data_IF_117883544583
#
_entry.id   IF_117883544583
#
_cell.length_a   1.000
_cell.length_b   1.000
_cell.length_c   1.000
_cell.angle_alpha   90.00
_cell.angle_beta   90.00
_cell.angle_gamma   90.00
#
_symmetry.space_group_name_H-M   'P 1'
#
loop_
_entity.id
_entity.type
_entity.pdbx_description
1 polymer ?
#
# COMPACT_ATOMS: atom_id res chain seq x y z
N UNK A 1 -17.02 17.18 -21.82
CA UNK A 1 -16.42 15.52 -21.70
C UNK A 1 -17.71 14.70 -21.33
N UNK A 2 -18.40 14.85 -20.10
CA UNK A 2 -19.63 14.32 -19.42
C UNK A 2 -20.51 13.80 -20.36
N UNK A 3 -21.29 15.23 -21.25
CA UNK A 3 -22.24 15.54 -22.01
C UNK A 3 -22.12 14.03 -23.25
N UNK A 4 -20.77 13.59 -23.54
CA UNK A 4 -20.45 12.50 -25.10
C UNK A 4 -20.38 11.45 -24.26
N UNK A 5 -20.16 11.15 -23.26
CA UNK A 5 -20.25 9.89 -22.36
C UNK A 5 -21.44 8.75 -23.25
N UNK A 6 -22.69 8.86 -22.97
CA UNK A 6 -23.75 8.53 -23.67
C UNK A 6 -23.31 7.66 -24.52
N UNK A 7 -22.61 8.50 -25.59
CA UNK A 7 -22.53 8.25 -27.07
C UNK A 7 -21.03 7.59 -27.13
N UNK A 8 -20.35 7.60 -27.13
CA UNK A 8 -18.91 7.55 -27.27
C UNK A 8 -17.76 6.66 -26.05
N UNK A 9 -17.60 5.53 -26.71
CA UNK A 9 -16.58 4.74 -25.62
C UNK A 9 -15.14 5.21 -25.83
N UNK A 10 -14.20 5.99 -26.78
CA UNK A 10 -13.34 6.64 -26.82
C UNK A 10 -13.37 7.75 -28.02
N UNK A 11 -12.75 8.77 -27.03
CA UNK A 11 -12.97 9.98 -27.90
C UNK A 11 -10.72 10.52 -28.28
N UNK A 12 -10.44 10.37 -29.21
CA UNK A 12 -9.29 11.04 -29.40
C UNK A 12 -9.11 12.35 -30.24
N UNK A 13 -8.26 12.84 -29.29
CA UNK A 13 -8.29 14.47 -29.70
C UNK A 13 -7.06 14.55 -29.94
N UNK A 14 -6.66 15.43 -31.39
CA UNK A 14 -5.61 15.56 -32.08
C UNK A 14 -5.09 17.36 -32.12
N UNK A 15 -3.88 17.74 -31.79
CA UNK A 15 -3.48 18.32 -32.03
C UNK A 15 -1.63 18.67 -32.74
N UNK A 16 -1.66 20.06 -32.62
CA UNK A 16 -0.04 19.65 -33.57
C UNK A 16 0.93 19.17 -32.32
N UNK A 17 0.64 19.20 -31.03
CA UNK A 17 1.89 18.94 -30.41
C UNK A 17 1.12 17.36 -30.28
N UNK A 18 0.42 16.56 -30.47
CA UNK A 18 -0.04 15.17 -30.33
C UNK A 18 -0.07 14.18 -31.21
N UNK A 19 0.32 15.08 -32.62
CA UNK A 19 0.46 14.32 -34.17
C UNK A 19 1.35 13.39 -34.20
N UNK A 20 2.38 13.85 -33.79
CA UNK A 20 3.58 13.46 -34.10
C UNK A 20 4.09 12.00 -33.14
N UNK A 21 3.17 12.31 -32.17
CA UNK A 21 3.00 10.50 -31.46
C UNK A 21 1.69 9.98 -31.61
N UNK A 22 0.87 10.27 -32.15
CA UNK A 22 -0.46 9.80 -32.18
C UNK A 22 -0.23 8.42 -32.69
N UNK A 23 -0.83 7.37 -32.62
CA UNK A 23 -1.46 5.79 -33.08
C UNK A 23 -2.27 6.05 -33.89
N UNK A 24 -2.72 7.72 -34.04
CA UNK A 24 -4.09 8.04 -34.95
C UNK A 24 -5.45 7.45 -34.59
N UNK A 25 -6.67 7.45 -35.49
CA UNK A 25 -7.83 7.08 -35.24
C UNK A 25 -7.94 5.77 -35.25
N UNK A 26 -7.42 5.18 -36.29
CA UNK A 26 -8.23 3.63 -36.33
C UNK A 26 -7.23 2.42 -35.70
N UNK A 27 -6.68 2.91 -34.80
CA UNK A 27 -5.86 2.14 -33.95
C UNK A 27 -6.56 1.76 -32.54
N UNK A 28 -6.83 1.20 -32.21
CA UNK A 28 -7.74 0.67 -31.05
C UNK A 28 -6.55 -0.52 -30.09
N UNK A 29 -5.72 1.17 -29.31
CA UNK A 29 -5.17 0.04 -28.68
C UNK A 29 -5.84 -1.07 -27.53
N UNK A 30 -4.67 -2.24 -27.10
CA UNK A 30 -4.93 -2.80 -26.28
C UNK A 30 -5.43 -2.82 -25.59
N UNK A 31 -5.01 -1.07 -24.16
CA UNK A 31 -5.03 -0.65 -23.30
C UNK A 31 -6.05 0.09 -23.14
N UNK A 32 -6.51 0.40 -23.92
CA UNK A 32 -7.99 1.16 -23.87
C UNK A 32 -9.13 0.34 -24.35
N UNK A 33 -9.81 1.35 -23.74
CA UNK A 33 -11.44 0.33 -23.81
C UNK A 33 -11.82 0.75 -25.39
N UNK A 34 -12.37 -0.31 -26.14
CA UNK A 34 -13.00 -0.26 -27.45
C UNK A 34 -14.08 -1.12 -27.60
N UNK A 35 -15.22 -0.06 -27.66
CA UNK A 35 -16.77 -0.12 -27.49
C UNK A 35 -17.43 0.85 -27.68
N UNK A 36 -19.14 0.84 -26.83
CA UNK A 36 -19.71 2.32 -26.76
C UNK A 36 -20.68 1.91 -26.82
N UNK A 37 -21.93 2.60 -26.32
CA UNK A 37 -23.22 2.57 -25.79
C UNK A 37 -23.77 2.32 -27.36
N UNK A 38 -25.07 2.28 -27.20
CA UNK A 38 -26.07 2.55 -28.44
C UNK A 38 -25.71 1.75 -29.10
N UNK A 39 -25.84 2.08 -30.86
CA UNK A 39 -25.93 1.79 -32.11
C UNK A 39 -24.56 1.13 -32.24
N UNK A 40 -23.38 1.15 -31.33
CA UNK A 40 -22.05 0.55 -30.68
C UNK A 40 -21.88 -0.67 -30.19
N UNK A 41 -23.24 -1.22 -30.06
CA UNK A 41 -23.39 -2.56 -29.48
C UNK A 41 -23.75 -2.75 -27.99
N UNK A 42 -23.07 -1.70 -27.46
CA UNK A 42 -23.19 -2.15 -26.10
C UNK A 42 -22.13 -2.48 -25.23
N UNK A 43 -21.80 -3.05 -25.46
CA UNK A 43 -20.82 -4.35 -25.13
C UNK A 43 -18.90 -3.45 -25.30
N UNK A 44 -18.10 -3.77 -24.43
CA UNK A 44 -16.59 -3.61 -24.79
C UNK A 44 -16.11 -4.41 -24.84
N UNK A 45 -14.89 -4.18 -25.21
CA UNK A 45 -13.53 -5.09 -25.31
C UNK A 45 -12.17 -4.35 -25.46
N UNK A 46 -11.00 -4.95 -25.13
CA UNK A 46 -9.93 -4.62 -24.48
C UNK A 46 -9.78 -3.49 -23.65
N UNK A 47 -9.03 -2.91 -23.19
CA UNK A 47 -9.27 -2.13 -21.79
C UNK A 47 -8.43 -2.65 -20.61
N UNK A 48 -7.33 -3.19 -21.35
CA UNK A 48 -6.22 -3.87 -20.39
C UNK A 48 -6.86 -5.32 -19.45
N UNK A 49 -6.91 -5.08 -18.42
CA UNK A 49 -7.48 -5.96 -17.41
C UNK A 49 -8.96 -5.87 -17.32
N UNK A 50 -9.73 -4.75 -17.84
CA UNK A 50 -10.99 -4.68 -17.95
C UNK A 50 -11.63 -5.88 -18.84
N UNK A 51 -10.73 -6.32 -19.84
CA UNK A 51 -11.54 -7.90 -21.00
C UNK A 51 -11.49 -8.67 -20.18
N UNK A 52 -10.11 -8.42 -19.36
CA UNK A 52 -10.18 -10.27 -18.61
C UNK A 52 -10.95 -10.86 -17.60
N UNK A 53 -11.36 -9.48 -16.80
CA UNK A 53 -12.35 -9.52 -16.21
C UNK A 53 -14.15 -9.98 -16.47
N UNK A 54 -14.26 -9.91 -17.95
CA UNK A 54 -15.71 -10.24 -18.61
C UNK A 54 -15.86 -11.62 -18.86
N UNK A 55 -14.25 -12.56 -18.67
CA UNK A 55 -14.23 -14.00 -18.84
C UNK A 55 -14.12 -14.52 -17.39
N UNK A 56 -13.79 -14.18 -16.70
CA UNK A 56 -13.92 -14.40 -15.29
C UNK A 56 -15.28 -14.43 -14.52
N UNK A 57 -15.49 -16.06 -14.01
CA UNK A 57 -16.73 -15.64 -12.65
C UNK A 57 -16.25 -15.12 -11.65
N UNK A 58 -17.44 -14.21 -11.08
CA UNK A 58 -16.94 -13.35 -10.25
C UNK A 58 -18.28 -13.88 -9.00
N UNK A 59 -17.64 -14.68 -7.95
CA UNK A 59 -18.26 -14.65 -6.71
C UNK A 59 -18.19 -13.48 -5.89
N UNK A 60 -18.87 -13.31 -4.30
CA UNK A 60 -18.87 -12.68 -3.54
C UNK A 60 -18.89 -13.61 -2.32
N UNK A 61 -17.31 -13.94 -1.65
CA UNK A 61 -17.12 -14.81 -0.71
C UNK A 61 -17.30 -13.79 0.68
N UNK A 62 -18.41 -15.04 1.41
CA UNK A 62 -17.94 -14.52 2.93
C UNK A 62 -18.09 -15.50 3.51
N UNK A 63 -17.30 -14.99 4.70
CA UNK A 63 -16.28 -16.38 5.36
C UNK A 63 -15.90 -15.65 6.77
N UNK A 64 -15.53 -16.32 7.71
CA UNK A 64 -14.41 -15.78 8.83
C UNK A 64 -12.63 -15.34 7.64
N UNK A 65 -12.12 -14.66 8.64
CA UNK A 65 -10.93 -14.11 8.00
C UNK A 65 -9.96 -15.14 7.83
N UNK A 66 -10.14 -16.21 8.52
CA UNK A 66 -8.81 -17.34 8.35
C UNK A 66 -9.43 -17.93 7.27
N UNK A 67 -10.95 -18.35 6.77
CA UNK A 67 -10.91 -19.24 5.77
C UNK A 67 -10.77 -18.44 4.74
N UNK A 68 -11.43 -16.85 4.23
CA UNK A 68 -10.88 -16.45 3.28
C UNK A 68 -9.62 -16.20 3.02
N UNK A 69 -8.41 -16.01 4.11
CA UNK A 69 -7.35 -16.38 3.71
C UNK A 69 -6.58 -17.75 3.16
N UNK A 70 -7.29 -18.80 3.32
CA UNK A 70 -6.92 -19.95 3.09
C UNK A 70 -7.61 -20.01 1.60
N UNK A 71 -8.62 -19.40 1.15
CA UNK A 71 -9.30 -19.70 -0.26
C UNK A 71 -8.80 -18.29 -0.69
N UNK A 72 -8.30 -17.94 -0.59
CA UNK A 72 -7.56 -16.73 -1.59
C UNK A 72 -6.28 -16.44 -1.39
N UNK A 73 -5.38 -17.35 -0.84
CA UNK A 73 -3.88 -17.24 -0.54
C UNK A 73 -3.43 -16.01 -0.16
N UNK A 74 -4.69 -15.10 0.27
CA UNK A 74 -3.93 -13.41 0.84
C UNK A 74 -4.76 -13.37 2.01
N UNK A 75 -3.58 -12.47 2.80
CA UNK A 75 -3.48 -12.26 4.53
C UNK A 75 -5.54 -11.28 4.11
N UNK A 76 -5.94 -11.73 4.97
CA UNK A 76 -7.52 -11.11 5.79
C UNK A 76 -7.66 -10.93 7.45
N UNK A 77 -7.25 -9.44 7.49
CA UNK A 77 -7.33 -8.76 9.09
C UNK A 77 -8.15 -9.38 9.53
N UNK A 78 -7.73 -9.83 10.97
CA UNK A 78 -8.31 -10.69 11.46
C UNK A 78 -7.95 -12.35 11.84
N UNK A 79 -6.88 -12.69 10.50
CA UNK A 79 -6.37 -14.09 10.73
C UNK A 79 -4.94 -14.30 10.56
N UNK A 80 -3.81 -13.40 11.44
CA UNK A 80 -2.87 -12.93 11.93
C UNK A 80 -2.13 -14.45 12.59
N UNK A 81 -1.71 -14.60 12.62
CA UNK A 81 -0.77 -15.93 13.21
C UNK A 81 0.77 -15.23 13.50
N UNK A 82 1.37 -15.35 14.92
CA UNK A 82 2.52 -14.93 15.51
C UNK A 82 3.56 -15.67 14.58
N UNK A 83 4.34 -14.74 14.48
CA UNK A 83 5.86 -15.10 13.85
C UNK A 83 6.64 -15.76 14.90
N UNK A 84 7.55 -17.05 14.91
CA UNK A 84 8.42 -17.84 15.87
C UNK A 84 9.46 -16.93 15.82
N UNK A 85 10.26 -16.44 14.44
CA UNK A 85 11.36 -15.82 14.01
C UNK A 85 10.89 -14.62 13.32
N UNK A 86 12.00 -13.52 13.46
CA UNK A 86 11.84 -12.54 12.44
C UNK A 86 10.96 -12.68 11.06
N UNK A 87 9.94 -12.58 10.37
CA UNK A 87 9.84 -12.81 9.11
C UNK A 87 10.66 -12.22 8.15
N UNK A 88 11.59 -11.04 8.33
CA UNK A 88 12.48 -10.39 7.66
C UNK A 88 13.88 -11.68 7.46
N UNK A 89 13.97 -12.59 8.24
CA UNK A 89 15.37 -13.80 8.41
C UNK A 89 14.81 -14.90 7.71
N UNK A 90 13.77 -14.87 7.03
CA UNK A 90 13.23 -16.20 6.29
C UNK A 90 13.23 -15.83 4.75
N UNK A 91 13.78 -16.96 4.15
CA UNK A 91 13.64 -16.91 2.41
C UNK A 91 12.20 -17.21 1.75
N UNK A 92 11.33 -16.68 1.07
CA UNK A 92 10.64 -16.77 0.16
C UNK A 92 9.54 -18.28 0.18
N UNK A 93 10.24 -18.95 0.51
CA UNK A 93 9.44 -20.42 0.53
C UNK A 93 9.16 -20.76 1.94
N UNK A 94 9.90 -20.05 3.03
CA UNK A 94 9.89 -20.04 4.75
C UNK A 94 8.61 -19.27 5.19
N UNK A 95 7.95 -18.05 4.42
CA UNK A 95 7.13 -17.39 4.94
C UNK A 95 5.75 -17.88 4.58
N UNK A 96 5.01 -17.77 5.54
CA UNK A 96 3.50 -18.35 5.37
C UNK A 96 2.73 -17.01 5.18
N UNK A 97 1.38 -16.97 4.69
CA UNK A 97 0.81 -16.02 4.79
C UNK A 97 -0.14 -15.67 5.99
N UNK A 98 -0.10 -14.54 6.32
CA UNK A 98 -0.65 -14.58 8.01
C UNK A 98 0.40 -14.38 9.06
N UNK A 99 1.39 -14.68 8.70
CA UNK A 99 2.74 -15.10 9.39
C UNK A 99 2.54 -13.16 10.04
N UNK A 100 2.90 -12.42 11.30
CA UNK A 100 2.77 -11.59 11.80
C UNK A 100 3.99 -11.17 12.99
N UNK A 101 4.38 -10.43 12.76
CA UNK A 101 5.71 -9.66 13.95
C UNK A 101 4.78 -8.62 14.29
N UNK A 102 4.49 -8.83 15.65
CA UNK A 102 4.53 -7.75 16.75
C UNK A 102 5.70 -6.94 17.19
N UNK A 103 6.07 -5.91 16.88
CA UNK A 103 7.65 -5.09 17.18
C UNK A 103 7.28 -4.71 18.65
N UNK A 104 8.20 -4.72 19.20
CA UNK A 104 8.17 -3.85 20.52
C UNK A 104 7.78 -2.29 20.09
N UNK A 105 7.86 -1.17 21.34
CA UNK A 105 7.17 -0.10 21.67
C UNK A 105 8.15 0.86 21.54
N UNK A 106 7.72 2.23 20.79
CA UNK A 106 8.57 3.31 20.74
C UNK A 106 7.58 4.68 21.12
N UNK A 107 7.74 5.45 22.08
CA UNK A 107 7.41 6.49 22.66
C UNK A 107 7.90 7.85 21.79
N UNK A 108 6.75 8.70 21.06
CA UNK A 108 7.20 10.06 20.68
C UNK A 108 7.14 10.97 21.55
N UNK A 109 8.06 11.45 21.11
CA UNK A 109 8.54 13.13 21.68
C UNK A 109 8.42 13.97 21.16
N UNK A 110 8.73 15.19 22.02
CA UNK A 110 9.24 16.24 20.89
C UNK A 110 10.16 16.84 20.30
N UNK A 111 11.07 16.06 20.64
CA UNK A 111 12.33 15.94 20.50
C UNK A 111 12.57 15.14 18.78
N UNK A 112 11.58 13.70 18.91
CA UNK A 112 11.43 13.16 17.45
C UNK A 112 11.25 13.84 16.47
N UNK A 113 9.82 14.74 16.77
CA UNK A 113 9.14 15.91 15.74
C UNK A 113 10.14 17.07 15.34
N UNK A 114 11.07 17.62 16.37
CA UNK A 114 11.83 18.43 16.26
C UNK A 114 12.96 18.48 14.97
N UNK A 115 13.49 17.35 15.40
CA UNK A 115 14.50 16.76 14.98
C UNK A 115 14.13 15.97 13.40
N UNK A 116 12.76 15.28 12.91
CA UNK A 116 12.27 14.75 11.93
C UNK A 116 12.36 16.13 10.84
N UNK A 117 11.45 17.57 11.62
CA UNK A 117 11.47 18.46 11.13
C UNK A 117 12.44 19.23 10.55
N UNK A 118 13.51 19.02 11.28
CA UNK A 118 15.09 19.39 10.71
C UNK A 118 15.53 18.35 9.55
N UNK A 119 15.43 17.55 9.69
CA UNK A 119 15.96 16.40 9.02
C UNK A 119 15.21 16.20 7.47
N UNK A 120 14.29 16.36 7.56
CA UNK A 120 13.18 16.01 6.66
C UNK A 120 12.77 17.48 5.88
N UNK A 121 13.37 18.67 6.37
CA UNK A 121 12.89 19.68 6.25
C UNK A 121 11.28 20.06 6.23
N UNK A 122 10.49 19.76 6.55
CA UNK A 122 9.07 19.59 6.11
C UNK A 122 8.29 20.69 8.08
N UNK A 123 8.50 21.84 7.65
CA UNK A 123 8.20 22.68 9.09
C UNK A 123 6.52 23.53 9.09
N UNK A 124 5.76 22.13 8.67
CA UNK A 124 4.51 22.22 8.36
C UNK A 124 3.73 22.36 9.70
N UNK A 125 3.06 23.62 10.18
CA UNK A 125 2.74 24.33 10.77
C UNK A 125 2.03 23.52 12.09
N UNK A 126 1.51 22.56 11.65
CA UNK A 126 1.06 21.16 12.65
C UNK A 126 1.86 20.34 12.95
N UNK A 127 2.97 20.62 13.10
CA UNK A 127 4.24 19.81 13.49
C UNK A 127 5.06 20.81 14.55
N UNK A 128 5.25 21.88 13.89
CA UNK A 128 6.11 22.96 14.90
C UNK A 128 5.45 24.04 14.95
N UNK A 129 4.47 24.63 14.76
CA UNK A 129 3.93 25.78 15.36
C UNK A 129 2.66 25.47 16.17
N UNK A 130 2.93 25.63 18.17
CA UNK A 130 2.23 25.66 19.39
C UNK A 130 1.23 26.31 18.96
N UNK A 131 1.16 27.70 18.29
CA UNK A 131 0.31 28.77 18.50
C UNK A 131 -0.96 27.88 17.39
N UNK A 132 -0.86 27.89 15.89
CA UNK A 132 -1.22 27.22 14.75
C UNK A 132 -1.95 26.54 15.40
N UNK A 133 -1.32 25.04 15.41
CA UNK A 133 -1.96 24.00 16.01
C UNK A 133 -2.52 23.84 16.82
N UNK A 134 -3.22 24.83 17.71
CA UNK A 134 -4.07 25.25 18.82
C UNK A 134 -5.13 25.25 17.83
N UNK A 135 -5.85 25.95 16.92
CA UNK A 135 -6.60 26.60 16.15
C UNK A 135 -6.85 25.33 14.92
N UNK A 136 -5.83 24.31 14.89
CA UNK A 136 -5.89 23.38 13.86
C UNK A 136 -7.02 22.30 14.31
N UNK A 137 -7.54 21.43 13.63
CA UNK A 137 -8.10 20.51 13.94
C UNK A 137 -7.90 18.85 14.30
N UNK A 138 -6.78 19.51 15.03
CA UNK A 138 -6.31 18.29 16.16
C UNK A 138 -5.60 18.89 17.75
N UNK A 139 -6.22 20.28 17.47
CA UNK A 139 -6.15 21.21 18.98
C UNK A 139 -4.54 21.39 19.82
N UNK A 140 -3.84 20.65 18.68
CA UNK A 140 -2.39 20.44 19.20
C UNK A 140 -1.32 20.26 18.56
N UNK A 141 0.15 19.92 18.28
CA UNK A 141 0.84 19.95 17.80
C UNK A 141 0.94 18.23 17.53
N UNK A 142 1.26 17.71 16.55
CA UNK A 142 1.00 16.08 15.99
C UNK A 142 2.63 15.64 15.40
N UNK A 143 2.66 14.46 15.60
CA UNK A 143 4.23 14.09 15.13
C UNK A 143 3.89 13.93 13.57
N UNK A 144 4.86 13.93 12.59
CA UNK A 144 4.70 13.97 11.34
C UNK A 144 4.32 12.40 10.75
N UNK A 145 3.42 12.66 9.82
CA UNK A 145 2.76 10.92 9.43
C UNK A 145 4.10 10.20 9.04
N UNK A 146 4.62 10.69 8.37
CA UNK A 146 6.67 10.62 7.68
C UNK A 146 7.24 9.91 8.52
N UNK A 147 7.28 10.79 9.77
CA UNK A 147 7.88 10.43 10.82
C UNK A 147 6.98 9.04 11.50
N UNK A 148 5.73 8.71 11.52
CA UNK A 148 5.41 7.17 11.82
C UNK A 148 5.95 6.41 11.05
N UNK A 149 5.95 6.81 9.70
CA UNK A 149 6.32 5.76 8.77
C UNK A 149 7.71 5.11 8.91
N UNK A 150 8.77 6.39 9.16
CA UNK A 150 9.93 6.27 9.16
C UNK A 150 10.62 5.47 10.75
N UNK A 151 9.47 5.41 11.67
CA UNK A 151 9.32 4.85 12.97
C UNK A 151 9.28 3.21 12.87
N UNK A 152 7.77 2.76 12.30
CA UNK A 152 7.77 1.71 11.99
C UNK A 152 8.50 1.32 10.96
N UNK A 153 8.94 1.73 10.52
CA UNK A 153 10.43 1.20 9.33
C UNK A 153 11.83 0.58 10.36
N UNK A 154 11.95 1.70 11.53
CA UNK A 154 12.90 1.27 12.09
C UNK A 154 12.40 0.19 13.69
N UNK A 155 11.48 -0.15 13.60
CA UNK A 155 10.86 -1.40 15.12
C UNK A 155 10.89 -2.57 14.09
N UNK A 156 10.43 -2.26 12.53
CA UNK A 156 10.21 -4.00 12.15
C UNK A 156 11.38 -4.42 11.01
N UNK A 157 11.88 -3.96 10.86
CA UNK A 157 12.85 -3.90 9.53
C UNK A 157 14.24 -4.35 10.94
N UNK A 158 14.88 -5.85 10.10
CA UNK A 158 15.84 -6.51 10.76
C UNK A 158 17.18 -5.92 10.27
N UNK A 159 17.99 -5.44 11.16
CA UNK A 159 19.20 -4.51 10.65
C UNK A 159 20.18 -5.36 10.17
N UNK A 160 20.40 -6.88 10.49
CA UNK A 160 21.32 -7.80 9.77
C UNK A 160 21.16 -8.24 8.09
N UNK A 161 22.03 -8.15 7.30
CA UNK A 161 22.22 -9.41 6.28
C UNK A 161 20.95 -10.09 6.19
N UNK A 162 20.24 -10.28 5.12
CA UNK A 162 19.35 -11.64 5.38
C UNK A 162 18.54 -11.76 3.90
N UNK A 163 18.01 -12.36 3.83
CA UNK A 163 16.92 -12.72 2.56
C UNK A 163 16.55 -11.90 2.30
N UNK A 164 15.75 -10.58 2.46
CA UNK A 164 15.10 -9.38 2.40
C UNK A 164 16.40 -8.69 1.42
N UNK A 165 15.92 -9.15 -0.10
CA UNK A 165 17.06 -7.78 -0.78
C UNK A 165 16.71 -6.27 -0.76
N UNK A 166 15.33 -5.72 -0.70
CA UNK A 166 15.25 -4.80 -1.29
C UNK A 166 13.69 -4.39 -0.77
N UNK A 167 13.24 -3.48 -0.15
CA UNK A 167 12.15 -2.62 0.37
C UNK A 167 12.39 -1.54 -1.11
N UNK A 168 11.63 -2.01 -1.73
CA UNK A 168 10.79 -0.72 -2.62
C UNK A 168 9.92 -0.20 -2.83
N UNK A 169 8.97 -0.25 -2.38
CA UNK A 169 7.11 0.20 -2.82
C UNK A 169 6.61 0.24 -1.35
N UNK A 170 5.55 0.93 -1.39
CA UNK A 170 4.67 1.43 -0.54
C UNK A 170 2.98 1.73 -1.55
N UNK A 171 2.18 0.82 -0.93
CA UNK A 171 0.92 1.03 -1.96
C UNK A 171 -0.05 1.19 -0.26
N UNK A 172 -0.86 1.76 -0.85
CA UNK A 172 -2.24 2.18 -0.14
C UNK A 172 -2.27 2.90 1.56
N UNK A 173 -1.02 3.64 1.47
CA UNK A 173 -1.01 4.36 2.92
C UNK A 173 -2.12 5.31 3.27
N UNK A 174 -1.94 5.19 4.52
CA UNK A 174 -3.24 6.13 5.19
C UNK A 174 -3.00 6.46 6.82
N UNK A 175 -2.87 7.71 6.69
CA UNK A 175 -3.31 8.18 8.34
C UNK A 175 -4.10 8.12 8.96
N UNK A 176 -4.67 7.16 10.05
CA UNK A 176 -6.39 7.09 10.00
C UNK A 176 -6.17 8.59 11.02
N UNK A 177 -5.48 8.05 12.04
CA UNK A 177 -5.44 9.07 13.64
C UNK A 177 -4.09 9.80 13.74
N UNK A 178 -4.30 10.77 14.61
CA UNK A 178 -3.32 11.47 14.74
C UNK A 178 -1.98 11.15 15.94
N UNK A 179 -1.06 11.49 15.80
CA UNK A 179 0.22 10.76 16.81
C UNK A 179 0.43 11.90 17.85
N UNK A 180 0.39 12.24 19.07
CA UNK A 180 0.80 13.41 19.68
C UNK A 180 2.16 13.27 20.39
N UNK A 181 2.82 14.12 20.89
CA UNK A 181 3.78 14.02 22.09
C UNK A 181 3.31 13.04 22.73
N UNK A 182 4.32 12.45 23.50
CA UNK A 182 3.76 10.71 24.16
C UNK A 182 3.11 10.00 24.63
N UNK A 183 2.19 9.80 22.78
CA UNK A 183 1.85 8.55 22.33
C UNK A 183 2.88 7.57 21.96
N UNK A 184 2.77 6.25 22.25
CA UNK A 184 3.59 5.17 21.98
C UNK A 184 3.40 4.23 20.75
N UNK A 185 3.91 3.61 20.00
CA UNK A 185 3.68 3.42 18.92
C UNK A 185 4.37 1.86 18.83
N UNK A 186 3.09 0.80 18.35
CA UNK A 186 3.39 -0.40 18.08
C UNK A 186 3.21 -0.78 16.77
N UNK A 187 4.15 -1.48 15.91
CA UNK A 187 3.92 -2.01 14.56
C UNK A 187 3.48 -3.28 14.54
N UNK A 188 2.35 -3.82 13.73
CA UNK A 188 2.36 -5.18 13.01
C UNK A 188 2.81 -5.06 11.51
N UNK A 189 3.59 -5.98 11.42
CA UNK A 189 4.52 -6.33 10.30
C UNK A 189 3.78 -7.70 9.47
N UNK A 190 3.02 -8.45 8.82
CA UNK A 190 2.08 -9.64 8.47
C UNK A 190 2.36 -9.77 6.86
N UNK A 191 2.96 -11.48 6.83
CA UNK A 191 2.85 -11.49 5.43
C UNK A 191 1.44 -10.97 4.71
N UNK A 192 1.38 -10.58 3.93
CA UNK A 192 -0.42 -10.04 2.62
C UNK A 192 -0.42 -10.67 1.98
N UNK A 193 1.07 -10.74 1.02
CA UNK A 193 0.64 -11.88 -0.16
C UNK A 193 2.03 -12.24 -0.43
N UNK A 194 2.17 -13.34 -1.61
CA UNK A 194 3.31 -13.99 -2.17
C UNK A 194 3.18 -13.47 -3.69
N UNK A 195 4.02 -13.24 -4.28
CA UNK A 195 4.32 -13.33 -5.85
C UNK A 195 5.63 -13.82 -5.95
N UNK A 196 5.68 -14.88 -6.84
CA UNK A 196 6.86 -15.48 -7.20
C UNK A 196 7.41 -14.40 -8.41
N UNK A 197 8.87 -13.99 -8.88
CA UNK A 197 9.13 -13.07 -9.36
C UNK A 197 10.21 -13.70 -10.86
N UNK A 198 11.25 -14.76 -10.25
CA UNK A 198 12.00 -15.27 -10.91
C UNK A 198 12.29 -16.75 -9.84
N UNK A 199 13.40 -17.33 -10.49
CA UNK A 199 14.02 -18.37 -9.78
C UNK A 199 14.89 -17.91 -8.82
N UNK A 200 15.47 -16.57 -8.68
CA UNK A 200 16.35 -16.03 -7.38
C UNK A 200 15.64 -15.57 -6.27
N UNK A 201 14.05 -14.59 -6.66
CA UNK A 201 13.44 -13.73 -5.68
C UNK A 201 12.18 -14.15 -6.24
N UNK A 202 11.27 -13.39 -4.96
CA UNK A 202 9.87 -13.27 -5.19
C UNK A 202 9.70 -12.05 -4.75
N UNK A 203 8.72 -11.41 -5.34
CA UNK A 203 7.78 -10.36 -3.95
C UNK A 203 6.96 -10.67 -2.89
N UNK A 204 7.32 -9.93 -1.71
CA UNK A 204 6.56 -10.34 -0.64
C UNK A 204 5.67 -9.04 -0.18
N UNK A 205 4.27 -9.09 -0.36
CA UNK A 205 3.56 -7.96 -0.01
C UNK A 205 3.31 -7.79 1.31
N UNK A 206 3.65 -7.00 2.20
CA UNK A 206 3.17 -6.98 3.78
C UNK A 206 1.97 -6.23 4.28
N UNK A 207 1.14 -6.27 5.12
CA UNK A 207 0.62 -5.67 5.74
C UNK A 207 1.27 -5.10 6.57
N UNK A 208 1.38 -3.82 6.74
CA UNK A 208 1.86 -2.82 7.59
C UNK A 208 0.47 -2.06 8.83
N UNK A 209 0.58 -2.32 9.79
CA UNK A 209 -0.27 -1.59 10.77
C UNK A 209 0.61 -1.44 11.99
N UNK A 210 0.27 0.19 12.08
CA UNK A 210 0.90 1.00 13.06
C UNK A 210 -0.24 1.61 14.08
N UNK A 211 -0.10 0.69 15.40
CA UNK A 211 -1.19 1.61 16.53
C UNK A 211 -0.47 1.95 17.55
N UNK A 212 -1.22 3.06 18.15
CA UNK A 212 -0.70 3.80 19.98
C UNK A 212 -1.53 3.10 21.00
N UNK A 213 -0.74 3.39 22.03
CA UNK A 213 -0.88 2.49 23.16
C UNK A 213 -2.53 2.15 23.52
N UNK A 214 -3.40 3.26 23.20
CA UNK A 214 -4.31 2.69 23.24
C UNK A 214 -5.43 1.50 22.13
N UNK A 215 -4.69 1.11 21.43
CA UNK A 215 -4.84 -0.12 20.18
C UNK A 215 -5.44 0.83 18.81
N UNK A 216 -5.73 1.76 18.76
CA UNK A 216 -6.14 2.85 17.72
C UNK A 216 -5.10 2.65 16.38
N UNK A 217 -5.21 2.24 15.23
CA UNK A 217 -4.60 2.28 13.88
C UNK A 217 -4.64 3.83 14.10
N UNK A 218 -2.70 3.88 13.52
CA UNK A 218 -2.43 5.62 13.59
C UNK A 218 -2.04 5.79 12.03
N UNK A 219 -1.86 4.42 11.29
CA UNK A 219 -1.43 3.95 10.17
C UNK A 219 -1.47 3.15 9.33
N UNK A 220 -1.64 2.73 8.31
CA UNK A 220 -1.54 1.34 7.85
C UNK A 220 -1.38 1.51 6.08
N UNK A 221 -0.55 0.29 5.70
CA UNK A 221 -0.23 0.79 4.19
C UNK A 221 0.61 -0.86 4.20
N UNK A 222 0.80 -0.79 2.64
CA UNK A 222 1.00 -1.99 2.06
C UNK A 222 2.59 -2.00 1.59
N UNK A 223 3.48 -2.55 2.20
CA UNK A 223 4.70 -2.62 1.74
C UNK A 223 5.24 -3.85 0.81
N UNK A 224 6.34 -3.12 -0.03
CA UNK A 224 6.75 -4.17 -1.36
C UNK A 224 7.66 -4.47 -0.70
N UNK A 225 8.69 -6.07 -1.05
CA UNK A 225 10.12 -6.03 -0.53
C UNK A 225 10.11 -7.11 -2.13
N UNK A 226 11.28 -7.07 -2.51
CA UNK A 226 12.03 -8.57 -3.04
C UNK A 226 12.92 -9.28 -2.20
N UNK A 227 12.44 -10.82 -1.95
CA UNK A 227 12.87 -11.94 -1.18
C UNK A 227 13.46 -12.94 -1.98
N UNK A 228 14.97 -13.10 -1.48
CA UNK A 228 15.44 -14.31 -2.01
C UNK A 228 14.90 -15.25 -1.21
N UNK A 229 14.86 -16.45 -2.74
CA UNK A 229 14.29 -17.83 -3.00
C UNK A 229 15.65 -18.40 -2.00
N UNK A 230 15.56 -19.83 -1.78
CA UNK A 230 16.24 -20.36 -0.72
C UNK A 230 16.74 -21.62 -2.05
N UNK A 231 18.12 -21.60 -1.97
CA UNK A 231 19.02 -22.17 -2.78
C UNK A 231 19.38 -21.66 -4.11
N UNK A 232 18.59 -20.49 -4.33
CA UNK A 232 19.18 -19.38 -5.39
C UNK A 232 20.64 -19.15 -5.28
#
# INVERSE_FOLDING_TARGET
>A
LAALAPYVGRLHILNARTAASSTGHGSPLPRLLHGGPGRAGGGEELGGLLSVKRHLGRVALQADPWLLSALTGEHAKGAEKPAGVHPFRKYYEELEVGETLTTHRRTVTEADIALFSALSWDHFYAHTDELAARESLFGKRVAHGYFVLSAAAGLFVDPAPGPVLANYGLEDLRFLEPVAVGDTLQARLTVKRKRPRDEQAGVVEWAVEVANQEGKTVAAYTLLTLVARKGA
#
